data_IF_446778358631
#
_entry.id   IF_446778358631
#
_cell.length_a   1.000
_cell.length_b   1.000
_cell.length_c   1.000
_cell.angle_alpha   90.00
_cell.angle_beta   90.00
_cell.angle_gamma   90.00
#
_symmetry.space_group_name_H-M   'P 1'
#
loop_
_entity.id
_entity.type
_entity.pdbx_description
1 polymer ?
#
# COMPACT_ATOMS: atom_id res chain seq x y z
N UNK A 1 -7.67 1.63 16.19
CA UNK A 1 -8.19 1.17 14.35
C UNK A 1 -7.25 0.78 13.44
N UNK A 2 -7.53 -0.97 13.04
CA UNK A 2 -7.02 -1.49 11.93
C UNK A 2 -6.56 -0.67 10.94
N UNK A 3 -5.05 -1.12 10.27
CA UNK A 3 -4.76 -0.75 8.75
C UNK A 3 -4.27 -2.16 8.33
N UNK A 4 -4.50 -2.80 7.17
CA UNK A 4 -4.51 -3.87 6.30
C UNK A 4 -3.56 -3.34 5.48
N UNK A 5 -2.63 -3.60 5.17
CA UNK A 5 -1.24 -3.64 4.11
C UNK A 5 -1.04 -4.39 3.41
N UNK A 6 -0.44 -4.31 2.05
CA UNK A 6 -0.24 -5.38 1.29
C UNK A 6 1.34 -5.37 1.46
N UNK A 7 2.24 -6.15 0.76
CA UNK A 7 3.30 -6.41 0.44
C UNK A 7 3.89 -5.50 -0.51
N UNK A 8 2.53 -5.29 -1.77
CA UNK A 8 3.20 -3.96 -2.44
C UNK A 8 4.23 -2.84 -1.82
N UNK A 9 2.98 -2.15 -1.14
CA UNK A 9 3.14 -0.50 -0.81
C UNK A 9 4.64 -0.60 0.06
N UNK A 10 4.54 -1.72 1.47
CA UNK A 10 5.53 -1.88 2.05
C UNK A 10 6.95 -2.25 1.37
N UNK A 11 7.05 -2.86 0.38
CA UNK A 11 8.31 -2.70 -0.71
C UNK A 11 8.48 -1.79 -1.08
N UNK A 12 7.62 -1.35 -1.61
CA UNK A 12 8.15 0.37 -2.74
C UNK A 12 8.58 1.58 -1.34
N UNK A 13 7.76 1.03 -0.15
CA UNK A 13 8.10 2.48 0.51
C UNK A 13 9.65 2.10 1.57
N UNK A 14 9.81 0.46 1.59
CA UNK A 14 11.31 -0.13 2.04
C UNK A 14 12.31 0.73 1.02
N UNK A 15 11.91 0.92 0.12
CA UNK A 15 13.13 1.14 -1.24
C UNK A 15 13.42 2.69 -1.36
N UNK A 16 12.23 3.05 -0.70
CA UNK A 16 12.21 4.72 -0.64
C UNK A 16 12.93 5.08 0.81
N UNK A 17 12.74 4.20 1.72
CA UNK A 17 13.04 4.11 3.20
C UNK A 17 12.13 5.17 4.08
N UNK A 18 10.91 4.83 3.57
CA UNK A 18 9.89 5.75 3.97
C UNK A 18 8.69 5.43 4.96
N UNK A 19 9.00 3.96 5.47
CA UNK A 19 8.27 3.08 6.19
C UNK A 19 7.83 3.85 7.53
N UNK A 20 8.99 4.43 8.12
CA UNK A 20 8.92 4.98 9.47
C UNK A 20 8.02 6.18 9.80
N UNK A 21 8.18 7.05 8.40
CA UNK A 21 7.17 8.19 8.34
C UNK A 21 5.72 7.41 7.70
N UNK A 22 5.23 6.44 6.91
CA UNK A 22 4.26 5.65 6.53
C UNK A 22 3.29 5.47 7.79
N UNK A 23 4.22 5.13 8.37
CA UNK A 23 3.51 4.42 10.08
C UNK A 23 2.98 5.82 10.70
N UNK A 24 3.87 6.89 10.77
CA UNK A 24 3.08 7.97 11.28
C UNK A 24 2.34 9.00 10.52
N UNK A 25 1.96 8.81 9.02
CA UNK A 25 1.01 9.37 8.36
C UNK A 25 -0.56 8.40 9.05
N UNK A 26 -0.36 7.43 8.99
CA UNK A 26 -1.23 6.10 9.28
C UNK A 26 -2.46 6.93 10.30
N UNK A 27 -1.46 7.51 11.28
CA UNK A 27 -2.52 7.94 12.88
C UNK A 27 -2.40 7.21 13.92
N UNK A 28 -2.25 5.73 13.53
CA UNK A 28 -2.54 4.71 14.26
C UNK A 28 -0.90 3.98 15.11
N UNK A 29 -1.14 3.29 15.89
CA UNK A 29 -0.11 3.11 16.84
C UNK A 29 0.50 2.03 15.82
N UNK A 30 1.59 1.91 15.35
CA UNK A 30 2.63 0.69 14.56
C UNK A 30 1.85 -0.69 14.83
N UNK A 31 1.03 -1.51 16.26
CA UNK A 31 1.14 -2.39 16.36
C UNK A 31 -0.37 -2.63 15.92
N UNK A 32 -1.36 -1.94 15.51
CA UNK A 32 -2.70 -2.09 14.70
C UNK A 32 -2.37 -2.19 13.59
N UNK A 33 -1.17 -1.81 12.44
CA UNK A 33 -1.20 -2.22 11.22
C UNK A 33 -0.89 -3.36 11.46
N UNK A 34 -1.59 -4.08 10.62
CA UNK A 34 -1.37 -5.52 9.88
C UNK A 34 -0.92 -5.70 8.75
N UNK A 35 -0.09 -7.07 8.62
CA UNK A 35 0.77 -7.28 7.48
C UNK A 35 0.24 -9.10 7.42
N UNK A 36 0.11 -9.74 6.40
CA UNK A 36 0.43 -10.87 5.92
C UNK A 36 1.01 -11.96 6.33
N UNK A 37 1.43 -12.76 6.97
CA UNK A 37 2.18 -13.48 7.50
C UNK A 37 3.29 -13.75 6.81
N UNK A 38 3.16 -13.69 5.33
CA UNK A 38 4.09 -14.19 4.39
C UNK A 38 5.08 -13.16 3.86
N UNK A 39 4.68 -11.98 4.26
CA UNK A 39 5.03 -10.25 3.51
C UNK A 39 6.99 -10.42 4.23
N UNK A 40 7.01 -11.16 5.53
CA UNK A 40 8.18 -11.37 5.93
C UNK A 40 9.10 -12.09 5.10
N UNK A 41 8.71 -13.20 4.41
CA UNK A 41 9.41 -13.97 4.02
C UNK A 41 9.63 -13.75 2.50
N UNK A 42 8.53 -12.97 1.81
CA UNK A 42 8.41 -12.51 0.20
C UNK A 42 9.43 -11.47 0.50
N UNK A 43 9.44 -10.04 1.26
CA UNK A 43 10.22 -9.56 1.16
C UNK A 43 12.04 -9.27 1.64
N UNK A 44 11.92 -10.33 2.55
CA UNK A 44 13.30 -10.38 2.63
C UNK A 44 14.21 -10.72 1.65
N UNK A 45 13.72 -12.05 0.94
CA UNK A 45 13.80 -12.26 -0.50
C UNK A 45 13.95 -11.31 -1.60
N UNK A 46 13.26 -10.62 -1.57
CA UNK A 46 13.09 -9.38 -2.79
C UNK A 46 14.17 -8.43 -2.54
N UNK A 47 14.15 -8.10 -0.89
CA UNK A 47 15.22 -7.30 -0.50
C UNK A 47 16.74 -7.74 -0.55
N UNK A 48 16.94 -8.52 -0.54
CA UNK A 48 18.05 -9.15 -0.64
C UNK A 48 19.23 -8.52 -0.89
N UNK A 49 19.43 -7.90 -1.79
CA UNK A 49 20.61 -7.17 -2.45
C UNK A 49 20.31 -5.84 -2.77
N UNK A 50 19.66 -5.31 -1.13
CA UNK A 50 18.94 -4.20 -1.39
C UNK A 50 18.86 -3.66 0.43
N UNK A 51 20.73 -4.06 1.02
CA UNK A 51 20.66 -3.73 2.49
C UNK A 51 20.05 -2.71 3.31
N UNK A 52 20.03 -1.23 2.75
CA UNK A 52 19.35 -0.32 3.42
C UNK A 52 17.98 -0.83 3.60
N UNK A 53 17.36 -0.84 2.62
CA UNK A 53 15.90 -1.14 2.39
C UNK A 53 15.50 -2.33 3.24
N UNK A 54 16.38 -3.24 3.00
CA UNK A 54 16.14 -4.70 4.20
C UNK A 54 16.06 -4.21 5.43
N UNK A 55 16.68 -3.27 6.02
CA UNK A 55 17.38 -2.92 7.44
C UNK A 55 16.16 -2.22 7.43
N UNK A 56 15.45 -1.09 7.15
CA UNK A 56 14.47 -0.04 7.08
C UNK A 56 13.26 -1.65 7.18
N UNK A 57 13.10 -2.02 6.78
CA UNK A 57 11.92 -3.31 6.38
C UNK A 57 11.75 -4.13 8.00
N UNK A 58 13.01 -4.16 8.07
CA UNK A 58 13.24 -5.56 9.48
C UNK A 58 12.75 -4.37 10.76
N UNK A 59 12.97 -2.90 10.93
CA UNK A 59 13.13 -2.07 11.45
C UNK A 59 11.21 -1.91 11.56
N UNK A 60 10.65 -1.88 10.07
CA UNK A 60 9.55 -1.92 9.82
C UNK A 60 8.48 -3.33 11.22
N UNK A 61 8.69 -4.28 10.24
CA UNK A 61 8.26 -5.62 10.95
C UNK A 61 8.18 -5.68 12.76
N UNK A 62 9.47 -5.30 12.94
CA UNK A 62 8.99 -5.12 14.74
C UNK A 62 7.81 -4.55 15.27
N UNK A 63 7.46 -3.62 14.71
CA UNK A 63 6.39 -3.19 15.19
C UNK A 63 4.81 -2.86 14.31
N UNK A 64 4.81 -3.93 13.38
CA UNK A 64 3.77 -4.30 12.92
C UNK A 64 3.28 -5.24 13.51
N UNK A 65 1.84 -6.11 13.35
CA UNK A 65 1.48 -7.37 13.61
C UNK A 65 0.75 -8.13 12.54
N UNK A 66 0.99 -9.51 12.41
CA UNK A 66 0.68 -10.25 11.59
C UNK A 66 -0.87 -10.02 11.78
N UNK A 67 -1.60 -10.01 10.36
CA UNK A 67 -3.39 -10.25 10.26
C UNK A 67 -3.42 -12.24 11.15
N UNK A 68 -4.36 -11.78 11.86
CA UNK A 68 -5.06 -13.19 11.84
C UNK A 68 -5.50 -14.43 10.81
N UNK A 69 -5.44 -15.79 11.44
CA UNK A 69 -6.02 -16.52 9.91
C UNK A 69 -7.78 -16.18 9.93
N UNK A 70 -8.05 -15.80 8.38
CA UNK A 70 -9.56 -15.39 8.70
C UNK A 70 -10.41 -17.15 8.62
N UNK A 71 -11.60 -16.75 8.85
CA UNK A 71 -12.65 -17.72 8.72
C UNK A 71 -12.87 -18.73 7.22
N UNK A 72 -12.60 -20.27 7.68
CA UNK A 72 -12.48 -20.78 6.44
C UNK A 72 -14.10 -20.25 5.32
N UNK A 73 -15.31 -20.17 6.11
CA UNK A 73 -16.01 -20.13 4.97
C UNK A 73 -16.12 -18.43 4.45
N UNK A 74 -15.59 -17.60 5.08
CA UNK A 74 -15.57 -16.57 4.61
C UNK A 74 -14.29 -16.28 3.53
N UNK A 75 -13.33 -16.67 4.11
CA UNK A 75 -12.06 -17.40 2.73
C UNK A 75 -12.73 -18.04 1.49
N UNK A 76 -13.55 -18.63 1.98
CA UNK A 76 -13.98 -19.39 0.49
C UNK A 76 -14.69 -18.50 -0.98
N UNK A 77 -15.27 -17.51 -0.04
CA UNK A 77 -15.71 -16.27 -1.04
C UNK A 77 -14.98 -15.48 -2.10
N UNK A 78 -13.58 -15.56 -1.56
CA UNK A 78 -12.53 -15.05 -2.36
C UNK A 78 -11.35 -16.01 -2.79
N UNK A 79 -11.82 -17.06 -3.13
CA UNK A 79 -11.36 -18.18 -3.49
C UNK A 79 -10.55 -18.01 -5.19
N UNK A 80 -11.12 -16.48 -5.85
CA UNK A 80 -10.58 -16.66 -7.56
C UNK A 80 -9.52 -15.46 -6.92
N UNK A 81 -9.08 -14.97 -5.77
CA UNK A 81 -8.36 -13.83 -5.89
C UNK A 81 -7.05 -14.62 -5.53
N UNK A 82 -5.70 -14.17 -5.55
CA UNK A 82 -4.81 -15.11 -4.63
C UNK A 82 -4.90 -15.47 -3.31
N UNK A 83 -4.49 -15.63 -2.79
CA UNK A 83 -4.05 -16.23 -1.34
C UNK A 83 -3.85 -15.20 -0.37
N UNK A 84 -2.71 -14.38 -0.48
CA UNK A 84 -2.83 -12.71 -0.20
C UNK A 84 -3.52 -11.90 0.05
N UNK A 85 -4.25 -11.72 -1.04
CA UNK A 85 -5.40 -10.74 -1.57
C UNK A 85 -6.64 -11.59 -0.85
N UNK A 86 -7.18 -12.76 -1.19
CA UNK A 86 -8.58 -13.14 0.31
C UNK A 86 -8.28 -12.90 1.24
N UNK A 87 -7.51 -13.16 1.79
CA UNK A 87 -7.13 -13.18 3.05
C UNK A 87 -7.39 -12.04 3.89
N UNK A 88 -6.87 -10.90 2.98
CA UNK A 88 -6.39 -9.82 3.48
C UNK A 88 -8.25 -8.88 3.16
N UNK A 89 -9.07 -9.82 2.28
CA UNK A 89 -10.66 -9.21 2.18
C UNK A 89 -11.34 -10.01 3.42
N UNK A 90 -11.10 -11.11 3.81
CA UNK A 90 -12.08 -12.08 4.46
C UNK A 90 -11.59 -11.21 5.98
N UNK A 91 -10.46 -10.56 6.16
CA UNK A 91 -10.19 -10.06 7.46
C UNK A 91 -10.66 -9.32 7.39
N UNK A 92 -10.82 -8.02 6.50
CA UNK A 92 -11.62 -6.75 6.41
C UNK A 92 -13.50 -7.17 6.71
N UNK A 93 -13.58 -7.96 6.04
CA UNK A 93 -15.21 -8.37 6.42
C UNK A 93 -15.37 -9.36 7.63
N UNK A 94 -14.53 -9.83 8.33
CA UNK A 94 -14.58 -10.58 9.50
C UNK A 94 -14.44 -9.62 10.98
N UNK A 95 -13.41 -8.31 10.43
CA UNK A 95 -12.77 -7.68 11.67
C UNK A 95 -13.37 -5.97 11.55
N UNK A 96 -14.34 -5.95 11.88
CA UNK A 96 -14.92 -4.53 12.04
C UNK A 96 -14.14 -3.40 12.52
N UNK A 97 -13.02 -3.35 13.28
CA UNK A 97 -12.10 -2.03 13.51
C UNK A 97 -11.39 -2.11 12.02
N UNK A 98 -11.20 -2.94 11.30
CA UNK A 98 -10.36 -2.49 10.13
C UNK A 98 -10.63 -1.33 9.47
N UNK A 99 -10.09 -0.34 9.17
CA UNK A 99 -11.11 1.04 8.58
C UNK A 99 -10.60 1.69 7.59
N UNK A 100 -9.07 0.97 7.08
CA UNK A 100 -8.09 1.29 6.26
C UNK A 100 -7.69 -0.03 5.79
N UNK A 101 -7.59 0.09 4.38
CA UNK A 101 -6.97 -0.65 3.69
C UNK A 101 -6.06 -0.31 2.50
N UNK A 102 -4.75 -0.27 2.73
CA UNK A 102 -3.02 0.17 1.95
C UNK A 102 -3.22 -0.95 1.04
N UNK A 103 -2.88 -0.28 -0.24
CA UNK A 103 -2.84 -1.51 -1.70
C UNK A 103 -2.08 -0.51 -2.34
N UNK A 104 -0.95 -1.19 -3.30
CA UNK A 104 -0.15 -0.41 -4.46
C UNK A 104 -0.75 -1.29 -5.62
N UNK A 105 -1.70 -2.84 -5.43
CA UNK A 105 -2.01 -3.70 -6.53
C UNK A 105 -3.25 -3.08 -7.00
N UNK A 106 -3.17 -2.53 -7.96
CA UNK A 106 -4.47 -2.11 -8.91
C UNK A 106 -5.18 -2.69 -9.54
N UNK A 107 -4.52 -4.15 -9.88
CA UNK A 107 -5.17 -5.54 -10.46
C UNK A 107 -6.15 -6.33 -9.47
N UNK A 108 -5.64 -6.00 -8.08
CA UNK A 108 -6.66 -6.88 -6.96
C UNK A 108 -7.73 -5.59 -6.75
N UNK A 109 -7.20 -4.58 -7.12
CA UNK A 109 -8.20 -3.70 -6.42
C UNK A 109 -9.44 -3.69 -7.70
N UNK A 110 -9.47 -3.74 -8.97
CA UNK A 110 -10.27 -3.99 -10.21
C UNK A 110 -10.71 -5.59 -10.09
N UNK A 111 -10.46 -6.12 -9.12
CA UNK A 111 -11.16 -7.54 -8.83
C UNK A 111 -11.52 -7.64 -7.90
N UNK A 112 -11.62 -6.87 -6.73
CA UNK A 112 -12.41 -6.70 -5.76
C UNK A 112 -13.85 -6.16 -6.16
N UNK A 113 -13.22 -4.82 -6.78
CA UNK A 113 -14.77 -4.08 -7.43
C UNK A 113 -15.58 -4.90 -8.75
N UNK A 114 -14.93 -5.80 -9.00
CA UNK A 114 -15.83 -6.92 -9.77
C UNK A 114 -16.43 -7.78 -8.53
N UNK A 115 -16.08 -8.31 -7.57
CA UNK A 115 -17.12 -8.95 -6.51
C UNK A 115 -18.18 -8.20 -5.70
N UNK A 116 -17.78 -7.02 -5.83
CA UNK A 116 -18.83 -6.05 -4.76
C UNK A 116 -20.22 -6.33 -5.77
N UNK A 117 -20.46 -6.80 -6.48
CA UNK A 117 -21.70 -6.88 -7.48
C UNK A 117 -22.43 -7.92 -7.02
N UNK A 118 -21.61 -8.98 -6.42
CA UNK A 118 -21.88 -10.25 -5.67
C UNK A 118 -22.23 -10.29 -4.45
N UNK A 119 -21.16 -9.49 -4.29
CA UNK A 119 -21.04 -9.60 -2.65
C UNK A 119 -21.85 -8.57 -1.80
N UNK A 120 -22.93 -8.43 -1.13
CA UNK A 120 -23.00 -6.76 -0.16
C UNK A 120 -22.49 -6.70 0.85
N UNK A 121 -21.69 -7.79 1.49
CA UNK A 121 -21.26 -7.71 3.41
C UNK A 121 -20.01 -6.90 2.80
N UNK A 122 -19.50 -7.35 1.20
CA UNK A 122 -17.96 -7.03 1.03
C UNK A 122 -18.14 -5.36 0.29
N UNK A 123 -19.39 -5.13 -0.25
CA UNK A 123 -19.48 -3.62 -0.33
C UNK A 123 -19.69 -3.09 0.66
N UNK A 124 -20.89 -3.24 1.49
CA UNK A 124 -21.29 -2.15 2.81
C UNK A 124 -19.32 -1.76 3.50
N UNK A 125 -18.69 -3.64 3.68
CA UNK A 125 -17.48 -3.05 3.98
C UNK A 125 -16.71 -2.07 3.92
N UNK A 126 -16.58 -1.98 2.29
CA UNK A 126 -15.24 -1.35 1.51
C UNK A 126 -16.09 -0.06 1.46
N UNK A 127 -17.20 0.17 1.43
CA UNK A 127 -17.71 1.86 1.69
C UNK A 127 -17.43 2.00 3.29
N UNK A 128 -18.04 1.59 4.25
CA UNK A 128 -16.86 1.99 5.61
C UNK A 128 -15.11 2.32 5.67
N UNK A 129 -14.57 1.72 4.71
CA UNK A 129 -13.20 1.43 4.16
C UNK A 129 -12.66 2.62 3.45
N UNK A 130 -11.59 2.72 4.37
CA UNK A 130 -10.76 3.84 3.59
C UNK A 130 -9.73 3.28 2.66
N UNK A 131 -10.06 3.24 1.58
CA UNK A 131 -8.73 2.44 0.71
C UNK A 131 -7.25 3.52 0.30
N UNK A 132 -6.22 3.49 0.96
CA UNK A 132 -5.17 3.87 0.68
C UNK A 132 -4.34 3.47 -0.43
N UNK A 133 -3.91 4.41 -1.57
CA UNK A 133 -2.78 3.77 -2.66
C UNK A 133 -1.99 4.53 -2.25
N UNK A 134 -0.20 3.72 -3.09
CA UNK A 134 0.87 4.44 -3.20
C UNK A 134 0.50 6.00 -3.46
N UNK A 135 0.21 6.19 -4.44
CA UNK A 135 -0.24 7.83 -5.07
C UNK A 135 -0.65 8.79 -3.30
N UNK A 136 -1.69 8.52 -2.90
CA UNK A 136 -2.32 8.97 -1.61
C UNK A 136 -1.40 8.88 -0.35
N UNK A 137 -0.47 8.53 0.08
CA UNK A 137 0.51 7.76 0.42
C UNK A 137 1.38 8.93 -0.08
N UNK A 138 1.84 9.04 -0.91
CA UNK A 138 3.37 9.80 -1.45
C UNK A 138 2.86 11.62 -1.27
N UNK A 139 1.52 12.01 -1.54
CA UNK A 139 1.05 13.21 -1.29
C UNK A 139 0.70 13.53 0.16
N UNK A 140 0.81 12.87 0.96
CA UNK A 140 0.45 12.66 2.30
C UNK A 140 2.04 12.91 3.06
N UNK A 141 2.97 12.20 2.44
CA UNK A 141 4.43 12.10 3.36
C UNK A 141 4.79 13.63 2.39
N UNK A 142 4.66 14.13 1.03
CA UNK A 142 5.08 15.27 0.56
C UNK A 142 4.92 16.49 1.01
N UNK A 143 3.38 16.27 2.03
CA UNK A 143 2.83 17.43 2.38
C UNK A 143 3.60 17.73 4.18
N UNK A 144 3.55 16.39 4.64
CA UNK A 144 4.39 16.21 5.95
C UNK A 144 5.78 16.29 5.79
N UNK A 145 6.63 16.01 5.31
CA UNK A 145 7.91 16.17 4.77
C UNK A 145 9.12 16.66 4.09
N UNK A 146 7.84 17.84 3.06
CA UNK A 146 8.14 18.23 1.70
C UNK A 146 8.78 17.57 0.62
N UNK A 147 8.54 18.09 -0.55
CA UNK A 147 8.80 17.45 -1.72
C UNK A 147 10.59 16.93 -1.64
N UNK A 148 11.31 17.98 -1.66
CA UNK A 148 12.70 17.93 -1.77
C UNK A 148 13.19 16.41 -0.79
N UNK A 149 12.27 16.15 0.25
CA UNK A 149 12.90 14.87 0.93
C UNK A 149 12.76 13.84 0.95
N UNK A 150 11.06 13.14 -0.18
CA UNK A 150 10.72 12.89 -0.49
C UNK A 150 11.37 12.38 -2.03
N UNK A 151 11.78 13.08 -2.63
CA UNK A 151 12.08 13.13 -3.85
C UNK A 151 13.47 12.20 -3.96
N UNK A 152 14.29 12.69 -2.69
CA UNK A 152 15.58 12.18 -2.37
C UNK A 152 15.51 10.79 -2.22
N UNK A 153 14.40 10.48 -1.09
CA UNK A 153 14.19 9.05 -1.09
C UNK A 153 13.34 8.01 -1.81
N UNK A 154 12.81 8.94 -3.37
CA UNK A 154 12.06 8.36 -4.55
C UNK A 154 13.46 7.99 -5.17
N UNK A 155 14.17 8.75 -5.49
CA UNK A 155 15.40 8.66 -6.03
C UNK A 155 16.60 7.43 -5.40
N UNK A 156 16.42 7.15 -4.09
CA UNK A 156 17.26 6.24 -3.67
C UNK A 156 16.61 4.84 -4.34
N UNK A 157 15.07 4.55 -4.13
CA UNK A 157 14.23 3.50 -4.76
C UNK A 157 14.74 3.23 -6.34
N UNK A 158 14.71 4.15 -6.88
CA UNK A 158 14.97 4.01 -8.73
C UNK A 158 16.28 3.34 -8.51
N UNK A 159 16.98 4.06 -7.70
CA UNK A 159 18.98 3.32 -7.61
C UNK A 159 18.32 1.81 -7.82
N UNK A 160 17.89 1.47 -6.58
CA UNK A 160 17.95 0.41 -6.01
C UNK A 160 17.12 -0.44 -6.93
N UNK A 161 16.01 -0.57 -7.72
CA UNK A 161 15.38 -1.22 -8.50
C UNK A 161 16.49 -1.62 -9.46
N UNK A 162 16.85 -0.13 -10.30
CA UNK A 162 17.76 -0.24 -11.75
C UNK A 162 18.50 -1.58 -11.37
N UNK A 163 19.40 -1.60 -9.74
CA UNK A 163 20.19 -2.53 -9.84
C UNK A 163 19.96 -4.22 -9.70
N UNK A 164 18.38 -4.16 -9.15
CA UNK A 164 18.00 -5.57 -8.20
C UNK A 164 16.86 -6.14 -9.91
N UNK A 165 16.89 -5.20 -11.10
CA UNK A 165 16.03 -5.65 -12.09
C UNK A 165 14.55 -5.53 -11.41
N UNK A 166 14.36 -4.66 -10.94
CA UNK A 166 12.74 -4.31 -10.34
C UNK A 166 12.33 -2.99 -11.31
N UNK A 167 11.15 -2.84 -11.58
CA UNK A 167 10.67 -1.31 -12.03
C UNK A 167 10.11 -0.37 -11.20
N UNK A 168 10.48 0.48 -11.04
CA UNK A 168 9.55 1.81 -10.74
C UNK A 168 8.66 2.06 -11.42
N UNK A 169 7.20 2.41 -11.09
CA UNK A 169 6.12 2.64 -11.29
C UNK A 169 6.25 3.93 -12.49
N UNK A 170 5.44 3.79 -13.43
CA UNK A 170 6.05 5.52 -14.33
C UNK A 170 5.95 6.64 -13.65
N UNK A 171 4.45 6.84 -13.33
CA UNK A 171 3.97 7.83 -12.44
C UNK A 171 4.60 8.14 -11.29
N UNK A 172 5.36 7.25 -11.27
CA UNK A 172 6.14 7.83 -9.50
C UNK A 172 7.46 8.63 -10.51
N UNK A 173 7.94 8.49 -11.28
CA UNK A 173 9.04 8.84 -12.10
C UNK A 173 8.75 10.45 -12.59
N UNK A 174 6.84 10.28 -13.09
CA UNK A 174 6.41 11.71 -13.50
C UNK A 174 6.56 12.46 -12.77
N UNK A 175 6.20 12.11 -11.28
CA UNK A 175 5.67 12.63 -9.79
C UNK A 175 6.91 13.17 -9.10
N UNK A 176 8.37 12.53 -9.39
CA UNK A 176 9.42 12.64 -8.66
C UNK A 176 10.48 12.76 -10.36
N UNK A 177 10.62 14.14 -10.84
CA UNK A 177 11.52 13.55 -12.18
C UNK A 177 13.17 14.22 -11.63
N UNK A 178 14.08 13.21 -12.53
CA UNK A 178 15.22 13.41 -12.27
C UNK A 178 15.91 14.87 -12.06
N UNK A 179 14.72 15.33 -12.79
CA UNK A 179 15.80 16.61 -13.51
C UNK A 179 15.08 18.33 -12.62
N UNK A 180 14.65 17.18 -11.51
CA UNK A 180 14.04 18.31 -10.45
C UNK A 180 12.40 18.61 -11.00
N UNK A 181 11.80 18.79 -9.90
CA UNK A 181 10.12 19.34 -10.17
C UNK A 181 9.95 20.07 -8.14
N UNK A 182 8.54 20.37 -8.28
CA UNK A 182 7.89 21.07 -7.21
C UNK A 182 6.63 19.91 -6.31
N UNK A 183 6.46 20.64 -5.22
CA UNK A 183 5.10 19.78 -4.77
C UNK A 183 3.95 19.91 -5.73
N UNK A 184 3.82 20.93 -6.15
CA UNK A 184 2.63 21.07 -6.82
C UNK A 184 3.18 20.40 -8.58
N UNK A 185 3.68 19.87 -8.62
CA UNK A 185 3.95 18.98 -10.02
C UNK A 185 3.77 17.25 -8.84
N UNK A 186 3.91 17.17 -8.31
CA UNK A 186 4.30 15.72 -7.61
C UNK A 186 1.74 16.01 -7.00
N UNK A 187 1.50 16.90 -6.34
CA UNK A 187 0.30 16.81 -6.20
C UNK A 187 -0.32 16.55 -7.14
N UNK A 188 -0.16 17.33 -8.52
CA UNK A 188 -1.19 17.13 -9.73
C UNK A 188 -0.86 15.79 -10.41
N UNK A 189 0.16 15.08 -10.39
CA UNK A 189 0.62 14.12 -11.32
C UNK A 189 -0.29 12.65 -10.36
N UNK A 190 -0.17 12.95 -9.28
CA UNK A 190 -0.35 11.91 -8.35
C UNK A 190 -1.78 11.88 -8.08
N UNK A 191 -1.99 13.37 -7.72
CA UNK A 191 -4.14 13.73 -7.94
C UNK A 191 -4.78 13.13 -8.95
N UNK A 192 -3.89 13.35 -10.62
CA UNK A 192 -4.80 12.99 -11.12
C UNK A 192 -5.06 11.20 -11.48
N UNK A 193 -4.14 10.98 -11.49
CA UNK A 193 -3.66 9.12 -11.18
C UNK A 193 -4.96 8.78 -9.89
N UNK A 194 -4.84 9.56 -8.92
CA UNK A 194 -5.90 9.07 -7.55
C UNK A 194 -7.07 9.15 -8.31
N UNK A 195 -7.36 10.33 -8.68
CA UNK A 195 -9.16 10.86 -9.33
C UNK A 195 -9.69 9.31 -10.64
N UNK A 196 -8.47 9.18 -11.51
CA UNK A 196 -8.78 8.45 -12.37
C UNK A 196 -9.06 7.04 -11.66
N UNK A 197 -8.30 6.43 -10.56
CA UNK A 197 -8.10 5.21 -9.94
C UNK A 197 -10.16 5.49 -9.09
N UNK A 198 -10.27 6.59 -8.63
CA UNK A 198 -11.57 6.89 -7.87
C UNK A 198 -12.29 7.02 -9.10
N UNK A 199 -12.31 7.17 -10.09
CA UNK A 199 -13.61 7.23 -11.26
C UNK A 199 -13.61 5.76 -11.50
N UNK A 200 -12.53 5.18 -11.52
CA UNK A 200 -12.64 3.87 -12.14
C UNK A 200 -13.33 2.83 -11.12
N UNK A 201 -12.88 3.02 -9.82
CA UNK A 201 -13.03 2.45 -8.62
C UNK A 201 -14.26 2.92 -8.34
N UNK A 202 -15.47 3.66 -8.62
CA UNK A 202 -16.38 4.43 -7.81
C UNK A 202 -16.80 4.22 -6.66
N UNK A 203 -17.63 2.47 -6.39
CA UNK A 203 -18.15 1.94 -5.34
C UNK A 203 -16.67 2.00 -4.51
N UNK A 204 -15.38 2.24 -4.57
CA UNK A 204 -14.97 1.99 -3.14
C UNK A 204 -14.42 3.65 -2.62
N UNK A 205 -14.44 4.15 -1.49
CA UNK A 205 -14.01 4.74 -0.36
C UNK A 205 -12.34 5.28 -0.81
N UNK A 206 -11.95 6.38 -0.92
CA UNK A 206 -10.88 6.22 -1.28
C UNK A 206 -10.28 8.19 -0.26
N UNK A 207 -9.06 8.24 0.08
CA UNK A 207 -8.73 9.15 0.75
C UNK A 207 -7.48 9.82 -0.23
#
# INVERSE_FOLDING_TARGET
MIILSDSDVVRKLAYCELLAEFLQYLKCPPNEVWVLPTLRFQLRRKLANAPEALRNFEQFLLKVKNIPQAKIDTLERFESLDVGEGQLLAILCDEPRVSQLVTGDKKALDKVAALTYGDEQLRVRLQETTVLCLESILIGLVAKRGFNVVQARVRKWVKSAASVGDTVDPFVLEAFPASGGSAEDADKELGERLATLKARLSQLSFD
#
